data_IF_945349626695
#
_entry.id   IF_945349626695
#
_cell.length_a   1.000
_cell.length_b   1.000
_cell.length_c   1.000
_cell.angle_alpha   90.00
_cell.angle_beta   90.00
_cell.angle_gamma   90.00
#
_symmetry.space_group_name_H-M   'P 1'
#
loop_
_entity.id
_entity.type
_entity.pdbx_description
1 polymer ?
#
# COMPACT_ATOMS: atom_id res chain seq x y z
N UNK A 1 5.34 -10.09 -1.44
CA UNK A 1 5.61 -10.53 -0.32
C UNK A 1 4.65 -9.69 0.61
N UNK A 2 4.22 -10.19 2.46
CA UNK A 2 2.80 -9.76 2.61
C UNK A 2 3.03 -8.90 3.95
N UNK A 3 1.62 -8.19 4.32
CA UNK A 3 2.49 -7.40 5.48
C UNK A 3 3.01 -7.86 6.59
N UNK A 4 2.38 -9.22 6.91
CA UNK A 4 2.49 -10.08 7.96
C UNK A 4 4.63 -10.10 7.81
N UNK A 5 5.14 -9.88 6.75
CA UNK A 5 6.64 -10.59 6.88
C UNK A 5 7.01 -9.19 6.54
N UNK A 6 6.46 -8.03 5.94
CA UNK A 6 7.25 -6.69 5.69
C UNK A 6 7.23 -6.05 7.23
N UNK A 7 5.94 -5.83 7.79
CA UNK A 7 5.85 -4.90 8.59
C UNK A 7 5.53 -5.64 10.16
N UNK A 8 4.71 -6.86 10.20
CA UNK A 8 4.82 -6.99 11.78
C UNK A 8 5.76 -7.80 12.23
N UNK A 9 6.12 -9.06 11.57
CA UNK A 9 7.17 -9.61 12.06
C UNK A 9 8.56 -9.26 12.51
N UNK A 10 8.87 -7.64 11.38
CA UNK A 10 9.74 -6.78 11.38
C UNK A 10 9.76 -6.13 12.53
N UNK A 11 8.66 -5.55 12.61
CA UNK A 11 8.37 -4.54 13.55
C UNK A 11 8.10 -4.96 15.21
N UNK A 12 7.81 -6.09 15.79
CA UNK A 12 7.81 -6.76 16.87
C UNK A 12 9.21 -7.53 17.34
N UNK A 13 10.11 -7.61 16.08
CA UNK A 13 11.21 -7.78 16.62
C UNK A 13 12.30 -6.43 16.98
N UNK A 14 11.61 -5.32 16.33
CA UNK A 14 12.57 -4.61 16.75
C UNK A 14 11.96 -3.08 18.04
N UNK A 15 10.73 -3.55 18.41
CA UNK A 15 10.39 -2.78 19.12
C UNK A 15 8.51 -3.49 19.91
N UNK A 16 8.89 -3.62 21.57
CA UNK A 16 8.28 -3.95 22.55
C UNK A 16 6.82 -2.80 21.94
N UNK A 17 5.22 -3.22 22.17
CA UNK A 17 4.57 -2.09 22.14
C UNK A 17 4.21 -2.27 23.49
N UNK A 18 3.87 -1.31 24.14
CA UNK A 18 2.91 -0.87 25.53
C UNK A 18 1.41 -1.06 25.32
N UNK A 19 1.01 -0.29 23.84
CA UNK A 19 -0.86 -0.61 23.77
C UNK A 19 -0.81 -0.50 22.33
N UNK A 20 -2.43 -1.11 21.86
CA UNK A 20 -2.63 -0.93 20.74
C UNK A 20 -2.36 -0.19 20.01
N UNK A 21 -3.00 1.25 20.19
CA UNK A 21 -2.57 2.25 19.96
C UNK A 21 -0.85 3.26 19.75
N UNK A 22 -0.06 2.35 20.01
CA UNK A 22 1.32 2.40 19.68
C UNK A 22 1.46 1.67 18.43
N UNK A 23 1.15 0.36 18.34
CA UNK A 23 1.17 -0.37 17.22
C UNK A 23 0.52 0.24 15.59
N UNK A 24 -0.63 0.77 16.11
CA UNK A 24 -1.57 1.30 14.93
C UNK A 24 -0.63 2.60 14.58
N UNK A 25 -0.42 3.27 15.29
CA UNK A 25 0.52 4.63 14.59
C UNK A 25 1.69 4.17 14.00
N UNK A 26 2.71 3.38 13.82
CA UNK A 26 3.41 2.59 13.33
C UNK A 26 3.28 1.62 11.89
N UNK A 27 2.09 1.30 12.13
CA UNK A 27 1.13 0.95 11.26
C UNK A 27 0.66 1.18 10.52
N UNK A 28 0.25 3.08 10.38
CA UNK A 28 -0.42 4.01 9.67
C UNK A 28 0.74 4.75 8.82
N UNK A 29 1.68 4.92 9.55
CA UNK A 29 2.97 5.49 8.95
C UNK A 29 3.61 4.49 8.21
N UNK A 30 3.74 3.45 8.36
CA UNK A 30 4.28 2.27 7.54
C UNK A 30 2.87 2.27 6.03
N UNK A 31 1.89 1.83 6.33
CA UNK A 31 0.91 2.07 5.24
C UNK A 31 1.22 3.42 4.54
N UNK A 32 1.20 4.33 4.98
CA UNK A 32 1.40 5.65 3.92
C UNK A 32 2.88 5.84 3.14
N UNK A 33 3.79 4.85 3.55
CA UNK A 33 4.98 4.74 3.32
C UNK A 33 5.11 4.08 1.76
N UNK A 34 4.09 2.86 2.26
CA UNK A 34 4.09 1.46 1.62
C UNK A 34 3.05 2.04 0.01
N UNK A 35 1.83 3.27 0.19
CA UNK A 35 0.75 3.03 -0.91
C UNK A 35 1.39 4.14 -1.74
N UNK A 36 2.03 5.06 -0.45
CA UNK A 36 2.08 6.65 -1.43
C UNK A 36 3.61 6.96 -1.71
N UNK A 37 4.66 5.81 -1.64
CA UNK A 37 6.28 6.17 -1.63
C UNK A 37 7.27 4.92 -2.20
N UNK A 38 6.40 4.22 -1.75
CA UNK A 38 7.32 2.56 -2.54
C UNK A 38 6.68 2.43 -3.85
N UNK A 39 7.90 2.75 -4.69
CA UNK A 39 7.63 2.77 -6.41
C UNK A 39 7.81 1.11 -6.52
N UNK A 40 7.18 -0.01 -6.63
CA UNK A 40 7.09 -1.36 -7.31
C UNK A 40 7.36 -1.58 -8.48
N UNK A 41 8.74 -2.16 -9.01
CA UNK A 41 8.84 -2.53 -10.55
C UNK A 41 8.19 -3.62 -10.22
N UNK A 42 7.62 -4.06 -9.76
CA UNK A 42 6.62 -5.36 -10.34
C UNK A 42 6.13 -4.97 -11.65
N UNK A 43 5.98 -5.76 -12.25
CA UNK A 43 5.11 -6.03 -14.16
C UNK A 43 3.53 -5.22 -14.74
N UNK A 44 3.15 -5.17 -12.79
CA UNK A 44 1.82 -4.75 -12.82
C UNK A 44 1.99 -3.13 -12.67
N UNK A 45 2.87 -2.74 -11.52
CA UNK A 45 2.90 -1.55 -11.46
C UNK A 45 3.82 -0.49 -11.89
N UNK A 46 4.81 -1.49 -12.94
CA UNK A 46 5.44 -0.44 -14.01
C UNK A 46 6.62 0.36 -13.65
N UNK A 47 6.95 0.36 -11.97
CA UNK A 47 7.98 1.77 -11.30
C UNK A 47 6.65 2.31 -10.56
N UNK A 48 5.35 2.29 -11.11
CA UNK A 48 4.29 3.54 -10.46
C UNK A 48 3.95 2.83 -8.52
N UNK A 49 3.52 3.61 -7.72
CA UNK A 49 3.42 3.34 -6.49
C UNK A 49 1.83 2.97 -6.79
N UNK A 50 1.61 1.86 -5.47
CA UNK A 50 0.46 1.24 -5.38
C UNK A 50 -0.61 2.28 -5.87
N UNK A 51 -0.96 3.79 -4.95
CA UNK A 51 -2.08 4.23 -5.28
C UNK A 51 -2.10 5.01 -6.62
N UNK A 52 -1.02 5.27 -7.61
CA UNK A 52 -0.79 5.87 -8.62
C UNK A 52 -1.32 4.65 -9.75
N UNK A 53 -1.55 3.55 -9.49
CA UNK A 53 -1.69 2.31 -9.83
C UNK A 53 -3.35 2.23 -9.39
N UNK A 54 -3.93 1.84 -8.94
CA UNK A 54 -5.34 2.07 -8.71
C UNK A 54 -6.09 3.29 -9.05
N UNK A 55 -5.59 4.64 -9.09
CA UNK A 55 -5.91 5.62 -9.83
C UNK A 55 -6.10 5.48 -11.30
N UNK A 56 -5.22 5.28 -12.00
CA UNK A 56 -5.33 4.65 -13.37
C UNK A 56 -5.90 3.75 -13.85
N UNK A 57 -6.12 2.91 -13.23
CA UNK A 57 -7.35 1.68 -13.20
C UNK A 57 -8.65 1.71 -12.99
N UNK A 58 -8.76 3.15 -12.22
CA UNK A 58 -10.47 3.45 -12.09
C UNK A 58 -10.55 4.34 -13.08
N UNK A 59 -9.98 5.10 -13.95
CA UNK A 59 -9.92 5.83 -15.12
C UNK A 59 -10.02 5.17 -16.28
N UNK A 60 -9.48 4.03 -16.22
CA UNK A 60 -9.98 2.89 -17.29
C UNK A 60 -11.07 2.56 -17.21
N UNK A 61 -11.19 2.28 -15.62
CA UNK A 61 -12.59 1.60 -15.95
C UNK A 61 -13.98 2.66 -15.89
N UNK A 62 -14.01 3.93 -15.48
CA UNK A 62 -15.20 4.58 -16.07
C UNK A 62 -14.83 5.00 -17.55
N UNK A 63 -13.63 5.00 -18.42
CA UNK A 63 -13.65 5.20 -20.04
C UNK A 63 -15.04 4.27 -20.13
N UNK A 64 -14.40 2.77 -19.91
CA UNK A 64 -15.43 1.09 -20.66
C UNK A 64 -16.64 1.41 -20.16
N UNK A 65 -16.99 2.25 -19.01
CA UNK A 65 -18.54 2.09 -18.82
C UNK A 65 -19.19 3.25 -19.21
N UNK A 66 -18.09 4.25 -19.58
CA UNK A 66 -18.74 5.66 -20.31
C UNK A 66 -19.35 4.90 -21.90
N UNK A 67 -18.56 4.10 -22.87
CA UNK A 67 -18.16 3.63 -23.58
C UNK A 67 -19.66 2.49 -23.94
N UNK A 68 -19.95 2.00 -22.88
CA UNK A 68 -21.24 1.05 -22.64
C UNK A 68 -22.58 1.68 -23.25
N UNK A 69 -23.17 3.14 -22.30
CA UNK A 69 -24.32 3.66 -22.46
C UNK A 69 -24.09 4.40 -23.97
#
# INVERSE_FOLDING_TARGET
KTILNEFYQVTFRKKLYGSMEELQKDLDEWMDYYNNHRTHQGKMCCGRTPIETLEDGKSIWAEKNLAQI
#
